data_IF_365135795853
#
_entry.id   IF_365135795853
#
_cell.length_a   1.000
_cell.length_b   1.000
_cell.length_c   1.000
_cell.angle_alpha   90.00
_cell.angle_beta   90.00
_cell.angle_gamma   90.00
#
_symmetry.space_group_name_H-M   'P 1'
#
loop_
_entity.id
_entity.type
_entity.pdbx_description
1 polymer ?
#
# COMPACT_ATOMS: atom_id res chain seq x y z
N UNK A 1 -21.92 -28.52 42.92
CA UNK A 1 -21.14 -28.19 41.70
C UNK A 1 -20.08 -27.20 42.40
N UNK A 2 -18.79 -27.76 42.65
CA UNK A 2 -17.54 -26.83 43.82
C UNK A 2 -17.58 -25.72 42.42
N UNK A 3 -18.16 -24.38 42.49
CA UNK A 3 -17.67 -23.83 41.19
C UNK A 3 -16.15 -23.08 41.70
N UNK A 4 -15.93 -22.73 43.23
CA UNK A 4 -14.02 -22.37 43.74
C UNK A 4 -13.36 -23.38 42.41
N UNK A 5 -13.57 -24.98 42.40
CA UNK A 5 -12.17 -25.43 42.09
C UNK A 5 -12.89 -25.55 40.44
N UNK A 6 -13.84 -25.36 39.82
CA UNK A 6 -13.78 -24.86 38.62
C UNK A 6 -13.26 -23.42 38.35
N UNK A 7 -13.81 -22.48 38.99
CA UNK A 7 -12.83 -21.07 38.59
C UNK A 7 -11.32 -20.98 38.87
N UNK A 8 -11.06 -21.71 40.02
CA UNK A 8 -9.26 -22.16 40.03
C UNK A 8 -8.52 -22.65 39.12
N UNK A 9 -9.29 -23.82 38.36
CA UNK A 9 -8.29 -24.90 37.45
C UNK A 9 -8.44 -23.75 36.35
N UNK A 10 -9.94 -22.91 35.98
CA UNK A 10 -9.48 -22.15 34.60
C UNK A 10 -8.53 -21.13 34.78
N UNK A 11 -8.59 -20.94 35.59
CA UNK A 11 -7.26 -19.65 36.36
C UNK A 11 -6.22 -19.75 36.43
N UNK A 12 -5.96 -21.21 36.66
CA UNK A 12 -4.37 -21.92 36.82
C UNK A 12 -3.66 -22.06 34.79
N UNK A 13 -5.04 -22.70 34.11
CA UNK A 13 -4.65 -22.98 32.57
C UNK A 13 -4.52 -21.40 31.90
N UNK A 14 -5.57 -20.36 32.74
CA UNK A 14 -4.96 -19.49 31.64
C UNK A 14 -4.21 -18.82 31.97
N UNK A 15 -3.54 -18.38 33.26
CA UNK A 15 -1.95 -18.32 33.74
C UNK A 15 -0.81 -19.19 33.34
N UNK A 16 -0.92 -20.47 32.68
CA UNK A 16 -0.24 -21.30 32.45
C UNK A 16 0.76 -20.69 31.51
N UNK A 17 2.00 -20.65 31.22
CA UNK A 17 3.16 -20.22 30.52
C UNK A 17 3.01 -20.53 29.27
N UNK A 18 2.61 -21.44 29.03
CA UNK A 18 2.36 -21.95 27.58
C UNK A 18 0.97 -21.16 27.27
N UNK A 19 -0.15 -21.09 27.78
CA UNK A 19 -1.41 -19.88 27.21
C UNK A 19 -0.63 -18.40 26.85
N UNK A 20 -0.18 -18.18 28.19
CA UNK A 20 0.43 -16.46 28.27
C UNK A 20 1.72 -16.66 27.17
N UNK A 21 2.10 -17.97 26.46
CA UNK A 21 3.30 -17.41 25.27
C UNK A 21 2.41 -17.65 24.29
N UNK A 22 1.01 -18.69 24.04
CA UNK A 22 0.39 -18.13 22.97
C UNK A 22 -0.27 -16.73 22.62
N UNK A 23 -0.54 -16.42 23.72
CA UNK A 23 -2.10 -15.01 23.44
C UNK A 23 -0.38 -13.79 23.42
N UNK A 24 0.53 -14.18 24.11
CA UNK A 24 1.66 -12.72 23.73
C UNK A 24 2.18 -13.32 22.15
N UNK A 25 2.44 -14.51 21.54
CA UNK A 25 3.04 -14.75 20.10
C UNK A 25 1.83 -14.37 19.42
N UNK A 26 0.66 -14.88 19.43
CA UNK A 26 -0.48 -14.17 18.43
C UNK A 26 -0.50 -12.68 18.59
N UNK A 27 -0.80 -12.01 19.57
CA UNK A 27 -0.44 -10.53 19.59
C UNK A 27 0.39 -10.23 18.90
N UNK A 28 1.48 -10.62 19.19
CA UNK A 28 2.93 -9.94 18.21
C UNK A 28 2.76 -10.31 16.61
N UNK A 29 2.11 -11.25 16.50
CA UNK A 29 1.89 -11.85 14.89
C UNK A 29 0.54 -11.20 14.44
N UNK A 30 -0.25 -10.84 15.04
CA UNK A 30 -1.07 -9.65 15.25
C UNK A 30 -0.33 -8.42 14.87
N UNK A 31 0.12 -7.96 15.56
CA UNK A 31 0.73 -6.59 15.45
C UNK A 31 1.86 -6.19 14.30
N UNK A 32 2.10 -7.63 13.95
CA UNK A 32 3.31 -7.72 12.56
C UNK A 32 2.71 -7.86 11.56
N UNK A 33 1.34 -8.31 11.89
CA UNK A 33 0.60 -8.08 10.42
C UNK A 33 -0.22 -6.65 9.98
N UNK A 34 -0.33 -6.32 11.28
CA UNK A 34 -1.28 -4.85 11.21
C UNK A 34 -0.16 -3.77 10.80
N UNK A 35 1.23 -3.73 11.24
CA UNK A 35 2.10 -2.86 10.98
C UNK A 35 3.12 -3.16 9.88
N UNK A 36 3.34 -4.32 9.33
CA UNK A 36 3.37 -4.86 8.15
C UNK A 36 2.46 -4.78 6.93
N UNK A 37 1.30 -3.83 7.13
CA UNK A 37 0.01 -3.91 6.35
C UNK A 37 0.47 -2.50 5.15
N UNK A 38 0.92 -3.07 4.07
CA UNK A 38 1.82 -2.01 2.97
C UNK A 38 0.53 -1.11 2.74
N UNK A 39 1.01 0.70 2.66
CA UNK A 39 -0.05 1.11 1.45
C UNK A 39 -0.22 0.36 0.58
N UNK A 40 -1.62 0.85 -0.25
CA UNK A 40 -1.62 0.01 -2.00
C UNK A 40 -0.24 0.35 -2.91
N UNK A 41 -0.63 1.86 -2.82
CA UNK A 41 0.37 2.00 -4.03
C UNK A 41 2.22 1.53 -4.04
N UNK A 42 2.69 0.52 -2.82
CA UNK A 42 3.85 -0.11 -3.09
C UNK A 42 3.39 -1.22 -3.86
N UNK A 43 2.44 -1.75 -3.89
CA UNK A 43 2.46 -3.14 -4.84
C UNK A 43 1.86 -2.42 -6.32
N UNK A 44 2.06 -1.29 -6.54
CA UNK A 44 1.67 -0.80 -7.81
C UNK A 44 2.91 0.24 -8.48
N UNK A 45 3.88 0.48 -7.39
CA UNK A 45 5.17 1.42 -7.65
C UNK A 45 5.69 1.53 -8.93
N UNK A 46 6.24 0.49 -9.50
CA UNK A 46 6.54 0.11 -10.60
C UNK A 46 5.16 0.69 -11.78
N UNK A 47 4.08 0.65 -12.28
CA UNK A 47 3.08 0.88 -12.94
C UNK A 47 2.95 2.61 -12.53
N UNK A 48 3.13 2.68 -11.35
CA UNK A 48 3.30 4.78 -11.23
C UNK A 48 3.78 5.02 -11.72
N UNK A 49 5.28 4.48 -11.17
CA UNK A 49 7.01 5.02 -12.49
C UNK A 49 6.46 5.36 -13.71
N UNK A 50 6.04 4.78 -14.26
CA UNK A 50 5.35 4.26 -15.52
C UNK A 50 4.08 4.96 -15.75
N UNK A 51 3.17 5.44 -15.35
CA UNK A 51 2.21 6.32 -15.43
C UNK A 51 2.40 7.75 -14.80
N UNK A 52 3.63 8.06 -13.93
CA UNK A 52 4.20 9.37 -14.34
C UNK A 52 5.12 9.89 -15.08
N UNK A 53 5.63 8.98 -15.34
CA UNK A 53 6.73 8.84 -16.90
C UNK A 53 5.96 9.52 -17.85
N UNK A 54 4.71 8.83 -18.45
CA UNK A 54 4.02 8.66 -19.25
C UNK A 54 3.50 10.12 -19.51
N UNK A 55 2.99 10.86 -18.52
CA UNK A 55 2.01 11.72 -18.08
C UNK A 55 3.32 12.90 -18.42
N UNK A 56 4.46 12.85 -17.71
CA UNK A 56 5.18 14.07 -18.18
C UNK A 56 5.71 14.34 -19.71
N UNK A 57 5.51 13.19 -20.25
CA UNK A 57 5.78 12.96 -21.76
C UNK A 57 4.49 13.46 -22.70
N UNK A 58 3.09 13.21 -22.32
CA UNK A 58 2.02 13.10 -23.31
C UNK A 58 1.70 14.48 -22.71
N UNK A 59 1.69 15.26 -21.31
CA UNK A 59 1.24 16.27 -21.49
C UNK A 59 2.29 17.52 -21.37
N UNK A 60 2.10 18.49 -22.25
CA UNK A 60 2.82 19.54 -22.88
C UNK A 60 3.20 20.83 -21.36
N UNK A 61 4.12 21.42 -21.61
CA UNK A 61 4.56 21.97 -20.52
C UNK A 61 3.94 23.56 -20.57
N UNK A 62 3.15 23.64 -21.80
CA UNK A 62 2.43 25.12 -21.64
C UNK A 62 0.50 24.59 -21.47
N UNK A 63 0.41 23.19 -21.11
CA UNK A 63 -0.81 23.26 -20.56
C UNK A 63 -1.64 24.05 -19.29
N UNK A 64 -2.19 24.48 -18.94
CA UNK A 64 -2.27 25.00 -17.75
C UNK A 64 -2.67 24.07 -16.61
N UNK A 65 -2.54 24.67 -15.48
CA UNK A 65 -2.28 24.12 -14.64
C UNK A 65 -1.89 22.16 -14.70
N UNK A 66 -0.32 22.06 -15.63
CA UNK A 66 -0.10 21.14 -16.01
C UNK A 66 0.49 20.32 -14.62
N UNK A 67 0.81 20.64 -13.56
CA UNK A 67 1.20 19.31 -12.55
C UNK A 67 0.16 18.86 -12.02
N UNK A 68 -1.08 19.76 -12.20
CA UNK A 68 -2.40 18.65 -11.43
C UNK A 68 -3.09 17.82 -12.77
N UNK A 69 -2.24 18.58 -14.20
CA UNK A 69 -3.18 17.21 -15.20
C UNK A 69 -2.46 15.98 -15.17
N UNK A 70 -1.31 16.34 -14.88
CA UNK A 70 0.11 14.97 -15.05
C UNK A 70 -0.41 13.92 -13.97
N UNK A 71 -0.70 14.67 -12.63
CA UNK A 71 -0.82 13.50 -11.62
C UNK A 71 -2.49 13.30 -11.62
N UNK A 72 -3.18 13.88 -12.73
CA UNK A 72 -4.35 13.42 -12.57
C UNK A 72 -4.90 12.35 -13.69
N UNK A 73 -3.71 12.54 -14.92
CA UNK A 73 -3.55 11.40 -15.69
C UNK A 73 -2.96 10.44 -15.34
N UNK A 74 -2.02 10.32 -14.28
CA UNK A 74 -1.04 9.07 -13.65
C UNK A 74 -1.91 8.78 -12.80
N UNK A 75 -2.79 9.62 -12.51
CA UNK A 75 -3.79 8.18 -11.43
C UNK A 75 -4.65 7.85 -11.62
N UNK A 76 -5.15 8.18 -13.30
CA UNK A 76 -6.65 7.20 -13.87
C UNK A 76 -6.05 6.42 -14.72
N UNK A 77 -4.46 6.42 -15.11
CA UNK A 77 -3.88 5.17 -15.85
C UNK A 77 -3.34 4.25 -14.32
N UNK A 78 -3.32 4.15 -13.19
CA UNK A 78 -2.73 3.50 -12.33
C UNK A 78 -4.24 2.99 -12.05
N UNK A 79 -5.34 3.47 -11.64
CA UNK A 79 -6.53 3.43 -11.74
C UNK A 79 -7.35 1.80 -12.26
N UNK A 80 -7.28 1.96 -13.90
CA UNK A 80 -7.33 1.21 -14.53
C UNK A 80 -6.64 0.11 -14.55
N UNK A 81 -5.38 0.10 -14.19
CA UNK A 81 -4.43 -1.38 -13.77
C UNK A 81 -4.64 -1.49 -12.54
N UNK A 82 -5.29 -1.08 -11.54
CA UNK A 82 -5.71 -1.85 -10.55
C UNK A 82 -6.80 -2.31 -10.76
N UNK A 83 -8.01 -1.45 -11.57
CA UNK A 83 -8.70 -2.23 -11.85
C UNK A 83 -8.88 -3.92 -12.61
N UNK A 84 -8.02 -3.87 -13.71
CA UNK A 84 -7.67 -5.35 -14.58
C UNK A 84 -7.19 -5.73 -13.65
N UNK A 85 -6.36 -5.55 -12.45
CA UNK A 85 -5.37 -6.46 -12.10
C UNK A 85 -6.57 -6.90 -10.82
N UNK A 86 -7.17 -6.10 -10.52
CA UNK A 86 -7.96 -6.82 -9.03
C UNK A 86 -9.73 -7.10 -9.51
N UNK A 87 -9.94 -7.18 -10.89
CA UNK A 87 -11.58 -7.09 -10.92
C UNK A 87 -12.01 -6.75 -10.50
N UNK A 88 -12.05 -5.68 -10.16
CA UNK A 88 -12.89 -4.46 -9.22
C UNK A 88 -12.17 -2.46 -9.40
N UNK A 89 -13.11 -2.00 -9.40
CA UNK A 89 -12.65 -0.63 -9.20
C UNK A 89 -12.29 -0.47 -7.59
N UNK A 90 -10.67 0.47 -7.47
CA UNK A 90 -10.40 1.01 -6.15
C UNK A 90 -11.69 1.71 -5.70
N UNK A 91 -11.46 1.19 -3.96
CA UNK A 91 -12.48 1.89 -3.21
C UNK A 91 -11.98 3.24 -2.82
N UNK A 92 -12.37 4.23 -1.91
CA UNK A 92 -11.74 5.14 -1.91
C UNK A 92 -10.82 5.61 -1.22
N UNK A 93 -10.32 4.26 -0.06
CA UNK A 93 -8.62 4.46 0.90
C UNK A 93 -7.90 3.88 -0.56
N UNK A 94 -8.31 2.76 -1.35
CA UNK A 94 -6.94 2.62 -2.07
C UNK A 94 -6.93 4.16 -3.05
N UNK A 95 -7.90 4.36 -3.26
CA UNK A 95 -7.59 5.60 -4.41
C UNK A 95 -6.82 6.98 -3.80
N UNK A 96 -7.19 6.84 -2.34
CA UNK A 96 -6.61 7.80 -1.49
C UNK A 96 -4.94 7.80 -1.92
N UNK A 97 -4.68 6.38 -1.12
CA UNK A 97 -3.12 5.79 -1.25
C UNK A 97 -2.47 5.48 -2.38
N UNK A 98 -3.06 5.19 -3.77
CA UNK A 98 -2.66 5.83 -4.93
C UNK A 98 -2.00 6.96 -5.09
N UNK A 99 -3.37 7.72 -4.82
CA UNK A 99 -2.87 9.35 -5.21
C UNK A 99 -1.75 9.58 -4.45
N UNK A 100 -1.39 9.46 -3.21
CA UNK A 100 -0.31 9.59 -2.55
C UNK A 100 1.06 9.11 -2.83
N UNK A 101 0.89 8.04 -3.65
CA UNK A 101 2.26 7.15 -4.16
C UNK A 101 2.59 7.47 -5.03
N UNK A 102 1.59 8.29 -6.11
CA UNK A 102 1.70 9.37 -7.48
C UNK A 102 2.65 10.37 -6.71
N UNK A 103 1.87 11.10 -5.87
CA UNK A 103 2.73 12.41 -5.14
C UNK A 103 4.06 11.93 -4.78
N UNK A 104 4.68 11.04 -3.98
CA UNK A 104 5.64 10.66 -3.57
C UNK A 104 6.80 10.30 -4.63
N UNK A 105 6.12 9.25 -5.66
CA UNK A 105 7.19 8.79 -6.92
C UNK A 105 7.77 10.30 -7.77
N UNK A 106 6.44 10.95 -7.92
CA UNK A 106 6.64 12.15 -8.83
C UNK A 106 8.06 13.38 -8.30
N UNK A 107 7.75 12.95 -6.88
CA UNK A 107 8.97 14.00 -5.93
C UNK A 107 10.30 13.25 -5.55
N UNK A 108 9.94 12.11 -5.71
CA UNK A 108 11.58 11.25 -5.65
C UNK A 108 11.98 11.25 -7.11
N UNK A 109 11.58 11.16 -8.46
CA UNK A 109 11.78 11.16 -9.77
C UNK A 109 12.69 12.87 -10.13
N UNK A 110 11.95 13.63 -9.79
CA UNK A 110 12.09 14.91 -9.38
C UNK A 110 13.37 15.07 -8.83
N UNK A 111 13.39 14.78 -7.52
CA UNK A 111 14.99 15.17 -6.46
C UNK A 111 15.99 13.98 -7.34
N UNK A 112 15.64 13.06 -7.66
CA UNK A 112 16.70 12.35 -8.37
C UNK A 112 17.08 12.71 -10.00
N UNK A 113 16.13 13.53 -10.17
CA UNK A 113 16.32 14.11 -11.90
C UNK A 113 16.65 12.80 -12.98
N UNK A 114 15.66 11.41 -12.59
CA UNK A 114 14.96 10.62 -13.34
C UNK A 114 13.20 10.38 -13.93
N UNK A 115 12.91 11.96 -13.91
CA UNK A 115 11.99 12.28 -14.32
C UNK A 115 11.85 11.88 -16.27
N UNK A 116 12.62 12.85 -16.76
CA UNK A 116 13.01 11.96 -18.64
C UNK A 116 13.67 10.75 -18.53
N UNK A 117 14.35 9.59 -17.73
CA UNK A 117 14.87 9.13 -17.64
C UNK A 117 13.37 7.70 -18.25
N UNK A 118 13.75 6.57 -19.16
CA UNK A 118 13.16 5.07 -19.30
C UNK A 118 12.82 4.87 -18.69
N UNK A 119 11.30 4.49 -18.45
CA UNK A 119 10.68 3.88 -16.62
C UNK A 119 11.63 1.91 -17.28
N UNK A 120 11.77 1.74 -15.76
CA UNK A 120 12.40 0.13 -15.78
C UNK A 120 11.81 -0.60 -16.56
N UNK A 121 11.91 -1.32 -17.15
CA UNK A 121 10.96 -2.31 -18.06
C UNK A 121 11.21 -2.92 -16.80
N UNK A 122 9.39 -3.97 -16.47
CA UNK A 122 9.12 -4.75 -15.40
C UNK A 122 10.16 -5.63 -15.82
N UNK A 123 10.45 -6.10 -14.47
CA UNK A 123 11.43 -7.06 -13.94
C UNK A 123 10.04 -8.64 -13.95
N UNK A 124 10.40 -9.17 -15.03
CA UNK A 124 8.97 -10.09 -15.34
C UNK A 124 9.37 -11.38 -14.61
N UNK A 125 8.81 -11.68 -13.54
CA UNK A 125 9.40 -12.53 -12.32
C UNK A 125 7.91 -13.16 -11.52
#
# INVERSE_FOLDING_TARGET
MNWTAFLQVAWDVVNSPAVIALMAGGLLWLLNRLYAAKPAWQAFEGTIIAAVKWAEKEIPDDTPNKAFNRLNAALNYVLKVYEDARGKPADAQTKQELREGIQIVHAELEASGNLDAPAPAEAAG
#
